data_IF_323141162118
#
_entry.id   IF_323141162118
#
_cell.length_a   1.000
_cell.length_b   1.000
_cell.length_c   1.000
_cell.angle_alpha   90.00
_cell.angle_beta   90.00
_cell.angle_gamma   90.00
#
_symmetry.space_group_name_H-M   'P 1'
#
loop_
_entity.id
_entity.type
_entity.pdbx_description
1 polymer ?
#
# COMPACT_ATOMS: atom_id res chain seq x y z
N UNK A 1 -8.92 -36.21 7.35
CA UNK A 1 -9.30 -35.33 7.23
C UNK A 1 -8.98 -34.10 9.01
N UNK A 2 -8.37 -35.06 9.79
CA UNK A 2 -8.15 -34.82 11.08
C UNK A 2 -6.26 -33.93 11.26
N UNK A 3 -5.57 -34.96 10.50
CA UNK A 3 -4.33 -35.03 10.52
C UNK A 3 -3.42 -33.56 9.78
N UNK A 4 -3.96 -33.75 8.80
CA UNK A 4 -3.59 -32.10 7.86
C UNK A 4 -3.41 -31.45 8.43
N UNK A 5 -4.75 -30.74 9.34
CA UNK A 5 -5.06 -29.69 10.11
C UNK A 5 -3.94 -29.69 11.49
N UNK A 6 -3.36 -31.21 11.92
CA UNK A 6 -2.92 -31.23 13.42
C UNK A 6 -1.55 -31.20 12.94
N UNK A 7 -0.75 -31.29 11.56
CA UNK A 7 0.50 -30.85 11.14
C UNK A 7 0.83 -29.01 11.08
N UNK A 8 -0.32 -28.88 10.72
CA UNK A 8 -0.42 -27.27 10.31
C UNK A 8 0.19 -25.98 11.87
N UNK A 9 -0.64 -26.97 12.91
CA UNK A 9 -0.87 -26.26 14.04
C UNK A 9 0.72 -26.56 14.61
N UNK A 10 1.10 -27.79 14.75
CA UNK A 10 2.75 -28.07 15.03
C UNK A 10 3.69 -27.55 14.59
N UNK A 11 3.95 -26.68 13.49
CA UNK A 11 5.15 -26.14 12.67
C UNK A 11 5.28 -24.90 13.15
N UNK A 12 5.06 -24.69 14.74
CA UNK A 12 5.48 -22.80 15.22
C UNK A 12 5.65 -23.48 16.65
N UNK A 13 6.90 -23.90 16.01
CA UNK A 13 8.07 -23.90 17.15
C UNK A 13 8.78 -22.23 17.67
N UNK A 14 7.69 -21.78 18.61
CA UNK A 14 8.48 -19.63 18.28
C UNK A 14 7.80 -19.10 17.73
N UNK A 15 6.56 -18.88 17.12
CA UNK A 15 5.97 -18.33 15.95
C UNK A 15 6.46 -17.97 14.69
N UNK A 16 7.57 -19.07 14.39
CA UNK A 16 8.15 -19.06 13.46
C UNK A 16 7.16 -20.01 12.14
N UNK A 17 7.39 -19.67 10.90
CA UNK A 17 6.12 -20.50 10.30
C UNK A 17 7.52 -21.07 9.49
N UNK A 18 7.28 -22.80 9.33
CA UNK A 18 8.86 -23.55 8.57
C UNK A 18 8.18 -23.85 7.22
N UNK A 19 9.19 -23.80 6.22
CA UNK A 19 9.20 -24.21 5.10
C UNK A 19 9.83 -25.81 4.94
N UNK A 20 8.13 -26.47 4.63
CA UNK A 20 9.00 -28.18 4.91
C UNK A 20 9.64 -28.74 3.68
N UNK A 21 9.94 -27.77 2.45
CA UNK A 21 10.46 -28.23 1.22
C UNK A 21 11.90 -28.03 2.10
N UNK A 22 12.21 -26.88 2.66
CA UNK A 22 13.68 -26.71 2.65
C UNK A 22 13.90 -26.87 4.45
N UNK A 23 13.01 -26.55 5.18
CA UNK A 23 13.64 -27.35 6.73
C UNK A 23 14.03 -25.94 7.55
N UNK A 24 13.65 -24.54 6.41
CA UNK A 24 14.23 -23.46 7.42
C UNK A 24 13.45 -22.33 7.85
N UNK A 25 13.44 -21.15 8.28
CA UNK A 25 12.24 -20.92 9.17
C UNK A 25 11.96 -19.97 7.80
N UNK A 26 10.54 -19.63 7.35
CA UNK A 26 9.72 -18.91 6.11
C UNK A 26 9.47 -17.56 6.62
N UNK A 27 9.88 -16.38 5.73
CA UNK A 27 9.71 -15.56 6.29
C UNK A 27 8.62 -14.53 5.41
N UNK A 28 8.12 -15.31 4.76
CA UNK A 28 6.47 -14.83 4.65
C UNK A 28 5.19 -15.60 5.50
N UNK A 29 4.14 -14.97 5.31
CA UNK A 29 2.91 -15.91 5.75
C UNK A 29 2.78 -17.22 5.15
N UNK A 30 1.96 -17.92 6.11
CA UNK A 30 1.49 -19.40 5.83
C UNK A 30 0.85 -19.07 4.57
N UNK A 31 -0.09 -18.94 4.22
CA UNK A 31 -0.99 -18.74 2.83
C UNK A 31 -0.11 -18.29 1.93
N UNK A 32 0.87 -17.29 1.53
CA UNK A 32 1.70 -17.45 0.50
C UNK A 32 2.64 -18.40 0.65
N UNK A 33 3.03 -19.47 1.69
CA UNK A 33 4.30 -20.09 1.55
C UNK A 33 3.74 -21.48 0.89
N UNK A 34 2.13 -21.65 1.45
CA UNK A 34 0.96 -22.41 0.64
C UNK A 34 0.85 -22.43 -0.89
N UNK A 35 1.19 -20.83 -0.97
CA UNK A 35 0.76 -20.87 -2.64
C UNK A 35 1.95 -21.14 -3.63
N UNK A 36 2.85 -20.64 -3.38
CA UNK A 36 4.57 -21.11 -3.47
C UNK A 36 4.98 -22.59 -3.49
N UNK A 37 4.12 -23.16 -2.75
CA UNK A 37 4.74 -24.75 -3.21
C UNK A 37 3.76 -25.29 -4.02
N UNK A 38 1.92 -24.63 -4.00
CA UNK A 38 1.62 -24.78 -5.68
C UNK A 38 2.39 -24.72 -7.01
N UNK A 39 2.59 -23.46 -6.87
CA UNK A 39 3.34 -22.92 -7.90
C UNK A 39 4.75 -24.32 -8.25
N UNK A 40 5.60 -24.20 -7.17
CA UNK A 40 7.06 -25.04 -6.91
C UNK A 40 5.56 -26.31 -7.84
N UNK A 41 5.16 -27.01 -7.58
CA UNK A 41 4.76 -28.37 -7.42
C UNK A 41 3.95 -28.21 -9.20
N UNK A 42 3.48 -27.26 -9.30
CA UNK A 42 2.76 -27.32 -11.02
C UNK A 42 1.08 -27.52 -10.62
N UNK A 43 0.89 -26.98 -9.59
CA UNK A 43 -0.81 -28.03 -9.09
C UNK A 43 -1.57 -26.61 -9.05
N UNK A 44 -1.23 -25.64 -9.13
CA UNK A 44 -1.97 -24.00 -9.15
C UNK A 44 -2.90 -24.11 -11.24
N UNK A 45 -4.05 -24.02 -10.40
CA UNK A 45 -5.10 -24.00 -11.67
C UNK A 45 -4.46 -22.45 -12.57
N UNK A 46 -3.97 -22.56 -13.53
CA UNK A 46 -3.60 -21.82 -14.97
C UNK A 46 -4.29 -20.44 -14.88
N UNK A 47 -6.01 -20.54 -14.40
CA UNK A 47 -6.63 -19.56 -14.57
C UNK A 47 -6.74 -18.53 -13.09
N UNK A 48 -6.37 -19.27 -12.33
CA UNK A 48 -6.18 -18.55 -10.42
C UNK A 48 -5.03 -17.35 -10.48
N UNK A 49 -3.75 -18.00 -11.51
CA UNK A 49 -2.76 -17.15 -11.63
C UNK A 49 -1.98 -16.90 -13.48
N UNK A 50 -1.66 -15.72 -13.59
CA UNK A 50 -0.65 -15.48 -14.50
C UNK A 50 0.53 -15.34 -14.10
N UNK A 51 1.84 -15.87 -15.36
CA UNK A 51 3.50 -16.48 -15.23
C UNK A 51 3.86 -14.90 -14.52
N UNK A 52 3.50 -14.01 -14.20
CA UNK A 52 4.12 -12.51 -13.92
C UNK A 52 3.70 -12.71 -12.10
N UNK A 53 2.69 -13.17 -11.98
CA UNK A 53 1.71 -13.38 -10.91
C UNK A 53 2.61 -14.31 -9.96
N UNK A 54 2.40 -15.22 -10.59
CA UNK A 54 3.31 -16.86 -10.02
C UNK A 54 4.94 -16.21 -9.61
N UNK A 55 5.97 -15.50 -10.53
CA UNK A 55 7.05 -15.18 -10.50
C UNK A 55 7.32 -14.32 -9.76
N UNK A 56 5.86 -13.32 -9.55
CA UNK A 56 6.45 -12.47 -7.96
C UNK A 56 6.22 -12.86 -6.65
N UNK A 57 5.52 -14.04 -6.53
CA UNK A 57 5.54 -15.03 -5.39
C UNK A 57 7.08 -15.73 -4.61
N UNK A 58 7.43 -16.18 -5.90
CA UNK A 58 9.01 -16.69 -6.01
C UNK A 58 9.76 -15.29 -5.31
N UNK A 59 10.00 -13.97 -6.12
CA UNK A 59 10.75 -13.31 -5.80
C UNK A 59 10.31 -12.53 -4.33
N UNK A 60 9.11 -12.82 -4.22
CA UNK A 60 8.47 -12.15 -2.49
C UNK A 60 9.31 -13.18 -1.56
N UNK A 61 9.23 -14.52 -1.50
CA UNK A 61 10.04 -15.40 -1.00
C UNK A 61 11.76 -15.40 -0.80
N UNK A 62 12.30 -15.17 -2.14
CA UNK A 62 13.79 -15.13 -2.06
C UNK A 62 13.62 -13.58 -1.24
N UNK A 63 13.33 -12.45 -1.22
CA UNK A 63 13.75 -11.37 -0.98
C UNK A 63 13.65 -11.12 0.83
N UNK A 64 12.37 -11.60 1.18
CA UNK A 64 11.32 -12.05 2.53
C UNK A 64 12.29 -12.82 3.25
N UNK A 65 13.13 -13.90 2.31
CA UNK A 65 13.94 -14.86 3.51
C UNK A 65 15.69 -13.93 3.30
N UNK A 66 16.02 -13.24 2.49
CA UNK A 66 17.40 -12.51 2.73
C UNK A 66 17.20 -11.37 3.33
N UNK A 67 16.06 -10.58 3.57
CA UNK A 67 16.26 -9.61 4.28
C UNK A 67 15.65 -9.82 5.40
N UNK A 68 15.08 -11.43 5.76
CA UNK A 68 14.51 -11.99 7.27
C UNK A 68 13.57 -11.12 7.87
N UNK A 69 12.44 -10.90 6.65
CA UNK A 69 11.08 -9.98 7.00
C UNK A 69 10.81 -10.72 8.15
N UNK A 70 9.77 -9.84 9.17
CA UNK A 70 9.06 -10.68 9.69
C UNK A 70 7.84 -11.34 8.87
N UNK A 71 7.63 -12.65 9.21
CA UNK A 71 6.47 -13.40 8.40
C UNK A 71 4.95 -12.71 8.81
N UNK A 72 4.79 -11.97 10.19
CA UNK A 72 3.67 -11.23 10.11
C UNK A 72 3.62 -9.82 9.48
N UNK A 73 4.14 -9.47 9.01
CA UNK A 73 4.81 -7.62 8.33
C UNK A 73 4.06 -7.95 7.27
N UNK A 74 3.07 -7.98 6.89
CA UNK A 74 2.30 -8.29 5.63
C UNK A 74 2.35 -6.95 4.85
N UNK A 75 2.23 -5.81 5.28
CA UNK A 75 2.69 -4.51 4.41
C UNK A 75 3.69 -4.64 4.00
N UNK A 76 4.80 -5.07 4.37
CA UNK A 76 6.00 -5.17 3.78
C UNK A 76 6.25 -6.16 2.47
N UNK A 77 5.33 -7.35 3.23
CA UNK A 77 4.74 -8.35 1.91
C UNK A 77 4.57 -7.86 1.31
N UNK A 78 3.50 -7.21 1.14
CA UNK A 78 2.16 -6.38 0.11
C UNK A 78 3.19 -5.59 -0.78
N UNK A 79 4.02 -4.77 -0.45
CA UNK A 79 4.89 -3.73 -1.18
C UNK A 79 6.00 -4.70 -1.53
N UNK A 80 6.77 -5.55 -1.57
CA UNK A 80 7.81 -6.65 -2.11
C UNK A 80 6.82 -7.05 -2.87
N UNK A 81 5.78 -7.64 -2.70
CA UNK A 81 5.18 -8.62 -4.17
C UNK A 81 5.05 -7.74 -5.15
N UNK A 82 4.39 -6.29 -5.01
CA UNK A 82 3.68 -5.38 -5.92
C UNK A 82 4.57 -4.43 -6.95
N UNK A 83 5.75 -4.29 -6.22
CA UNK A 83 7.35 -4.31 -6.77
C UNK A 83 7.71 -5.10 -8.05
N UNK A 84 7.82 -6.70 -7.40
CA UNK A 84 8.31 -7.82 -8.14
C UNK A 84 6.92 -7.80 -9.18
N UNK A 85 5.64 -7.31 -9.40
CA UNK A 85 4.60 -7.21 -10.31
C UNK A 85 4.63 -6.86 -11.26
N UNK A 86 4.98 -5.67 -10.84
CA UNK A 86 5.26 -4.38 -11.88
C UNK A 86 6.87 -5.15 -12.93
N UNK A 87 7.40 -5.22 -12.32
CA UNK A 87 8.75 -5.56 -12.92
C UNK A 87 8.79 -7.30 -13.70
N UNK A 88 8.10 -8.02 -13.31
CA UNK A 88 7.30 -9.34 -13.83
C UNK A 88 6.78 -9.02 -14.67
N UNK A 89 5.45 -8.17 -15.10
CA UNK A 89 4.92 -8.04 -15.98
C UNK A 89 5.37 -7.40 -17.28
N UNK A 90 6.40 -6.73 -17.90
CA UNK A 90 7.26 -6.32 -18.65
C UNK A 90 6.71 -5.12 -19.67
N UNK A 91 5.67 -4.61 -19.02
CA UNK A 91 4.30 -3.86 -19.57
C UNK A 91 4.76 -2.53 -18.93
N UNK A 92 5.01 -1.28 -19.78
CA UNK A 92 4.86 -0.23 -19.66
C UNK A 92 3.58 0.47 -19.23
N UNK A 93 2.11 -0.30 -19.62
CA UNK A 93 1.15 -0.08 -19.27
C UNK A 93 0.43 -0.08 -17.98
N UNK A 94 0.98 -1.15 -17.46
CA UNK A 94 0.82 -0.94 -15.64
C UNK A 94 1.81 -0.02 -15.39
N UNK A 95 2.82 0.60 -15.51
CA UNK A 95 3.20 1.25 -14.58
C UNK A 95 2.46 2.50 -14.72
N UNK A 96 1.50 3.05 -16.17
CA UNK A 96 0.93 4.12 -16.29
C UNK A 96 -0.17 4.36 -15.43
N UNK A 97 -1.08 3.03 -15.95
CA UNK A 97 -2.59 2.82 -15.51
C UNK A 97 -2.81 1.90 -14.00
N UNK A 98 -1.75 1.47 -13.80
CA UNK A 98 -1.13 0.16 -12.59
C UNK A 98 -1.90 -0.96 -13.18
N UNK A 99 -1.85 -1.90 -11.45
CA UNK A 99 -2.73 -3.48 -12.00
C UNK A 99 -3.83 -3.37 -11.62
N UNK A 100 -5.10 -2.26 -11.01
CA UNK A 100 -6.29 -2.72 -10.70
C UNK A 100 -5.65 -3.24 -9.24
N UNK A 101 -7.10 -2.77 -8.54
CA UNK A 101 -7.40 -2.62 -7.11
C UNK A 101 -7.52 -5.29 -7.21
N UNK A 102 -8.07 -5.57 -7.64
CA UNK A 102 -8.77 -6.80 -7.82
C UNK A 102 -7.77 -7.88 -8.65
N UNK A 103 -6.79 -7.33 -9.24
CA UNK A 103 -5.41 -8.19 -9.39
C UNK A 103 -4.63 -9.07 -8.56
N UNK A 104 -4.47 -8.32 -7.11
CA UNK A 104 -3.69 -8.75 -6.10
C UNK A 104 -4.56 -9.91 -5.20
N UNK A 105 -4.27 -11.21 -5.18
CA UNK A 105 -4.26 -12.35 -4.43
C UNK A 105 -4.66 -11.29 -2.79
N UNK A 106 -5.86 -11.83 -2.48
CA UNK A 106 -6.93 -11.04 -1.05
C UNK A 106 -5.16 -10.67 -0.19
N UNK A 107 -4.34 -10.95 0.39
CA UNK A 107 -3.25 -10.97 1.32
C UNK A 107 -2.57 -9.90 0.84
N UNK A 108 -2.08 -9.47 -0.92
CA UNK A 108 -1.27 -9.14 -1.31
C UNK A 108 -2.03 -7.64 -1.90
N UNK A 109 -3.11 -7.61 -1.29
CA UNK A 109 -3.51 -6.57 -1.66
C UNK A 109 -2.96 -4.84 -0.68
N UNK A 110 -2.54 -4.12 -1.82
CA UNK A 110 -1.67 -3.01 -0.84
C UNK A 110 -2.60 -2.23 0.39
N UNK A 111 -2.39 -2.41 1.84
CA UNK A 111 -3.30 -1.46 2.67
C UNK A 111 -2.69 -0.04 2.79
N UNK A 112 -1.38 -0.04 2.33
CA UNK A 112 -0.72 1.61 2.60
C UNK A 112 -1.17 2.41 1.01
N UNK A 113 -1.87 3.64 1.63
CA UNK A 113 -2.75 4.30 0.28
C UNK A 113 -1.80 5.27 -0.71
N UNK A 114 -0.73 5.33 -0.52
CA UNK A 114 0.05 6.02 -1.38
C UNK A 114 0.99 5.27 -2.09
N UNK A 115 1.50 4.03 -1.82
CA UNK A 115 1.85 2.80 -2.45
C UNK A 115 0.68 2.55 -3.23
N UNK A 116 -0.42 2.04 -2.49
CA UNK A 116 -1.91 1.47 -3.56
C UNK A 116 -2.36 3.02 -4.65
N UNK A 117 -2.09 3.76 -4.57
CA UNK A 117 -2.30 4.85 -5.12
C UNK A 117 -1.36 4.49 -6.91
N UNK A 118 0.03 4.52 -6.01
CA UNK A 118 1.10 4.38 -7.44
C UNK A 118 0.89 2.95 -7.99
N UNK A 119 0.71 2.12 -7.07
CA UNK A 119 0.60 0.53 -7.72
C UNK A 119 -0.87 0.23 -8.43
N UNK A 120 -1.66 0.13 -7.93
CA UNK A 120 -3.36 0.10 -8.24
C UNK A 120 -3.99 0.97 -9.72
N UNK A 121 -3.43 2.61 -9.60
CA UNK A 121 -4.18 3.36 -10.74
C UNK A 121 -2.97 3.88 -11.85
N UNK A 122 -1.72 3.42 -11.22
CA UNK A 122 -0.70 3.63 -12.06
C UNK A 122 -0.21 5.05 -11.94
N UNK A 123 0.52 6.18 -12.53
CA UNK A 123 1.41 7.42 -12.24
C UNK A 123 0.08 8.17 -12.59
N UNK A 124 -0.94 7.65 -13.71
CA UNK A 124 -1.66 8.57 -13.88
C UNK A 124 -2.83 8.94 -13.13
N UNK A 125 -3.33 7.78 -12.41
CA UNK A 125 -4.18 7.54 -11.24
C UNK A 125 -3.59 8.86 -9.92
N UNK A 126 -2.48 7.89 -9.55
CA UNK A 126 -1.94 8.74 -8.51
C UNK A 126 -1.67 10.77 -8.93
N UNK A 127 -1.41 11.14 -10.19
CA UNK A 127 -0.89 12.31 -10.57
C UNK A 127 -2.85 12.74 -10.23
N UNK A 128 -4.03 12.08 -10.65
CA UNK A 128 -5.68 12.21 -11.02
C UNK A 128 -5.79 12.75 -9.13
N UNK A 129 -5.01 11.62 -8.86
CA UNK A 129 -6.63 11.59 -7.32
C UNK A 129 -5.98 12.47 -6.54
N UNK A 130 -4.52 12.13 -6.30
CA UNK A 130 -3.64 12.34 -4.65
C UNK A 130 -3.10 13.66 -4.83
N UNK A 131 -2.08 13.96 -5.76
CA UNK A 131 -1.49 15.48 -6.48
C UNK A 131 -2.49 16.44 -6.09
N UNK A 132 -3.37 17.22 -6.62
CA UNK A 132 -4.43 17.87 -6.36
C UNK A 132 -4.56 18.24 -4.42
N UNK A 133 -4.57 17.30 -4.09
CA UNK A 133 -3.86 17.57 -2.34
C UNK A 133 -3.12 17.98 -2.07
N UNK A 134 -2.43 17.08 -2.43
CA UNK A 134 -0.84 17.69 -2.05
C UNK A 134 -0.53 19.00 -2.15
N UNK A 135 -1.07 19.54 -3.35
CA UNK A 135 -0.25 20.53 -4.35
C UNK A 135 -1.35 22.29 -3.30
N UNK A 136 -2.54 21.64 -2.93
CA UNK A 136 -3.01 22.71 -2.08
C UNK A 136 -2.35 22.62 -0.64
N UNK A 137 -1.73 21.47 0.36
CA UNK A 137 -1.20 21.66 1.42
C UNK A 137 0.16 22.25 1.10
N UNK A 138 0.76 22.02 0.51
CA UNK A 138 2.14 22.85 0.14
C UNK A 138 2.18 23.83 -0.15
N UNK A 139 1.13 24.09 -0.50
CA UNK A 139 0.72 25.45 -0.97
C UNK A 139 -0.16 26.60 -0.45
N UNK A 140 -0.56 25.97 0.33
CA UNK A 140 -0.82 26.15 2.23
C UNK A 140 0.50 26.78 3.08
N UNK A 141 1.28 25.66 3.04
CA UNK A 141 2.71 25.53 3.69
C UNK A 141 2.89 26.58 3.68
N UNK A 142 3.57 26.85 2.19
CA UNK A 142 3.69 28.05 1.41
C UNK A 142 3.35 29.68 1.64
N UNK A 143 1.93 29.60 1.89
CA UNK A 143 1.57 30.99 2.06
C UNK A 143 1.67 31.07 3.41
N UNK A 144 1.49 30.33 4.20
CA UNK A 144 1.04 30.07 6.02
C UNK A 144 3.24 30.90 6.00
N UNK A 145 4.26 29.81 5.53
CA UNK A 145 5.48 30.77 6.26
C UNK A 145 5.03 32.06 5.30
N UNK A 146 5.05 32.60 4.22
CA UNK A 146 5.23 34.12 3.71
C UNK A 146 4.16 35.04 3.95
N UNK A 147 3.36 34.92 5.08
CA UNK A 147 2.04 35.28 5.94
C UNK A 147 2.17 35.26 7.29
N UNK A 148 3.11 34.64 7.70
CA UNK A 148 2.99 34.39 9.18
C UNK A 148 2.97 35.54 9.94
N UNK A 149 2.94 36.30 9.84
CA UNK A 149 1.94 37.85 10.94
C UNK A 149 0.88 37.68 10.61
N UNK A 150 -0.26 37.43 9.34
CA UNK A 150 -1.26 37.48 9.47
C UNK A 150 -2.33 36.68 9.38
N UNK A 151 -1.61 35.04 9.91
CA UNK A 151 -2.26 33.51 9.90
C UNK A 151 -2.93 33.87 11.34
N UNK A 152 -4.17 33.42 11.20
CA UNK A 152 -4.77 33.10 12.41
C UNK A 152 -4.50 31.73 12.95
N UNK A 153 -5.31 31.39 14.33
CA UNK A 153 -5.78 30.13 14.84
C UNK A 153 -6.47 28.87 13.66
N UNK A 154 -7.26 29.42 12.97
CA UNK A 154 -8.01 28.36 12.13
C UNK A 154 -7.70 27.90 11.40
N UNK A 155 -6.79 29.16 10.29
CA UNK A 155 -5.73 28.50 9.44
C UNK A 155 -4.65 27.68 9.26
N UNK A 156 -3.93 27.86 11.09
CA UNK A 156 -2.73 27.21 11.30
C UNK A 156 -3.92 25.49 11.74
N UNK A 157 -4.97 25.58 12.46
CA UNK A 157 -5.72 24.18 12.61
C UNK A 157 -6.45 23.49 11.16
N UNK A 158 -6.49 24.14 10.36
CA UNK A 158 -6.84 23.76 9.02
C UNK A 158 -5.50 23.09 7.90
N UNK A 159 -4.73 23.43 8.34
CA UNK A 159 -3.31 23.33 7.32
C UNK A 159 -2.89 22.16 8.00
N UNK A 160 -2.52 22.35 10.01
CA UNK A 160 -2.14 20.93 10.44
C UNK A 160 -3.33 19.93 10.25
N UNK A 161 -4.35 19.71 10.01
CA UNK A 161 -5.49 19.20 9.45
C UNK A 161 -5.23 18.18 8.72
N UNK A 162 -5.01 19.25 7.48
CA UNK A 162 -4.87 18.84 6.01
C UNK A 162 -3.68 18.20 6.28
N UNK A 163 -1.98 18.19 6.57
CA UNK A 163 -0.91 17.24 7.06
C UNK A 163 -1.19 16.38 7.50
N UNK A 164 -2.16 16.21 8.16
CA UNK A 164 -2.46 14.91 9.31
C UNK A 164 -3.34 14.04 8.34
N UNK A 165 -4.09 14.69 7.39
CA UNK A 165 -4.49 13.05 6.64
C UNK A 165 -3.82 12.81 5.37
N UNK A 166 -2.29 13.54 5.19
CA UNK A 166 -1.39 12.47 4.79
C UNK A 166 -0.40 11.66 5.71
N UNK A 167 -0.16 12.21 7.14
CA UNK A 167 0.49 11.30 7.86
C UNK A 167 -0.46 9.94 7.91
N UNK A 168 -1.93 10.26 8.07
CA UNK A 168 -2.75 9.22 8.21
C UNK A 168 -2.82 7.95 7.33
N UNK A 169 -2.70 8.71 5.95
CA UNK A 169 -3.14 7.48 4.66
C UNK A 169 -1.69 6.90 4.81
N UNK A 170 -0.69 7.04 5.24
CA UNK A 170 0.68 5.96 5.16
C UNK A 170 0.74 5.40 6.69
N UNK A 171 -0.07 5.43 7.56
CA UNK A 171 -0.39 4.23 8.49
C UNK A 171 -1.39 3.99 8.89
N UNK A 172 -2.12 4.20 8.81
CA UNK A 172 -4.14 3.85 8.78
C UNK A 172 -4.84 2.79 8.22
N UNK A 173 -4.29 3.07 6.49
CA UNK A 173 -4.63 2.58 5.63
C UNK A 173 -6.34 3.45 5.68
N UNK A 174 -6.67 3.43 4.45
CA UNK A 174 -8.20 3.96 3.80
C UNK A 174 -8.44 5.48 4.54
N UNK A 175 -7.82 6.01 4.61
CA UNK A 175 -8.24 7.50 4.65
C UNK A 175 -8.41 8.20 3.64
N UNK A 176 -8.20 8.29 2.12
CA UNK A 176 -8.38 8.77 0.99
C UNK A 176 -9.55 7.60 0.35
N UNK A 177 -9.19 6.01 0.61
CA UNK A 177 -10.36 5.17 0.27
C UNK A 177 -11.84 5.34 0.35
N UNK A 178 -11.84 5.72 1.99
CA UNK A 178 -13.24 5.57 2.43
C UNK A 178 -14.10 6.36 2.05
N UNK A 179 -14.86 6.48 1.46
CA UNK A 179 -16.11 7.62 0.66
C UNK A 179 -16.40 8.93 1.66
N UNK A 180 -16.10 8.84 3.54
CA UNK A 180 -16.48 9.46 4.53
C UNK A 180 -15.90 10.22 4.59
N UNK A 181 -14.17 9.76 4.65
CA UNK A 181 -13.13 10.10 4.57
C UNK A 181 -12.87 11.38 3.44
N UNK A 182 -13.08 11.08 2.60
CA UNK A 182 -12.72 11.35 0.95
C UNK A 182 -13.23 12.75 1.45
N UNK A 183 -14.99 12.86 1.45
CA UNK A 183 -15.46 14.02 1.78
C UNK A 183 -15.22 15.17 2.45
N UNK A 184 -14.88 14.75 4.35
CA UNK A 184 -13.60 15.82 4.84
C UNK A 184 -12.61 16.03 4.70
N UNK A 185 -11.98 15.67 3.60
CA UNK A 185 -10.60 15.78 3.33
C UNK A 185 -10.59 16.87 2.19
N UNK A 186 -12.11 16.52 1.32
CA UNK A 186 -12.26 17.85 0.47
C UNK A 186 -13.14 18.85 1.13
N UNK A 187 -13.86 18.95 1.89
CA UNK A 187 -14.16 20.06 2.60
C UNK A 187 -12.73 20.92 3.62
N UNK A 188 -12.04 20.12 4.14
CA UNK A 188 -10.42 20.95 4.62
C UNK A 188 -9.85 21.32 3.85
N UNK A 189 -9.91 21.09 2.72
CA UNK A 189 -8.77 21.54 1.05
C UNK A 189 -9.70 22.90 0.79
N UNK A 190 -10.84 22.58 0.47
CA UNK A 190 -11.83 23.63 0.05
C UNK A 190 -11.72 25.04 1.29
N UNK A 191 -11.58 25.07 2.56
CA UNK A 191 -11.72 25.14 3.51
C UNK A 191 -10.03 26.09 3.45
N UNK A 192 -9.22 25.48 3.50
CA UNK A 192 -7.92 25.88 3.12
C UNK A 192 -7.60 27.13 1.77
N UNK A 193 -8.06 26.52 0.70
CA UNK A 193 -8.04 27.55 -0.44
C UNK A 193 -9.21 29.21 0.52
N UNK A 194 -10.09 28.42 0.75
CA UNK A 194 -10.75 30.12 0.94
C UNK A 194 -10.19 30.67 2.11
N UNK A 195 -9.64 30.54 3.00
CA UNK A 195 -8.28 31.20 4.08
C UNK A 195 -7.28 31.62 3.31
N UNK A 196 -6.61 31.34 2.09
CA UNK A 196 -5.31 31.52 1.25
C UNK A 196 -5.78 32.64 0.91
N UNK A 197 -7.07 32.32 0.10
CA UNK A 197 -7.52 33.73 -0.81
C UNK A 197 -7.65 34.76 0.20
N UNK A 198 -8.40 34.83 1.39
CA UNK A 198 -8.71 35.97 2.41
C UNK A 198 -6.76 36.54 2.93
N UNK A 199 -6.04 35.67 3.05
CA UNK A 199 -4.83 36.05 3.41
C UNK A 199 -4.02 36.79 2.30
N UNK A 200 -4.70 37.01 1.03
CA UNK A 200 -4.00 37.60 -0.37
C UNK A 200 -4.86 38.98 -0.58
N UNK A 201 -6.17 39.17 -0.06
CA UNK A 201 -7.13 40.07 0.02
C UNK A 201 -6.53 41.44 0.76
N UNK A 202 -5.90 41.20 2.23
CA UNK A 202 -5.35 41.70 3.32
C UNK A 202 -3.72 42.27 3.04
#
# INVERSE_FOLDING_TARGET
MSDKLFNIYNNTTNNNILDASSNQVSHITGSLLEMKEKIDNNTMEDSYMNEAQKQSIIDLYEVANKWKIKNNDQRMQQLIYNIALIKNQKNPIYLLIGNGYLANFRELVLEMEIPAFLFSFGIIGFLLYFVPFLVIVVYGMYQGFKNIKKIDEEYLMILIGSVFVFVLSFFAGYTFFNSSNMMMIIVLNTLLINKINQLKEE
#
